data_IF_390271879556
#
_entry.id   IF_390271879556
#
_cell.length_a   1.000
_cell.length_b   1.000
_cell.length_c   1.000
_cell.angle_alpha   90.00
_cell.angle_beta   90.00
_cell.angle_gamma   90.00
#
_symmetry.space_group_name_H-M   'P 1'
#
loop_
_entity.id
_entity.type
_entity.pdbx_description
1 polymer ?
#
# COMPACT_ATOMS: atom_id res chain seq x y z
N UNK A 1 16.76 5.30 -13.74
CA UNK A 1 17.38 4.87 -12.68
C UNK A 1 15.87 3.54 -12.46
N UNK A 2 15.92 2.41 -11.81
CA UNK A 2 15.08 1.06 -11.24
C UNK A 2 15.09 1.14 -10.30
N UNK A 3 13.64 1.63 -10.43
CA UNK A 3 13.16 1.92 -8.90
C UNK A 3 13.06 0.52 -8.03
N UNK A 4 12.29 0.10 -6.89
CA UNK A 4 11.93 -1.02 -6.35
C UNK A 4 10.25 -0.83 -5.98
N UNK A 5 10.00 -2.24 -6.97
CA UNK A 5 8.00 -2.12 -6.77
C UNK A 5 8.03 -2.91 -5.43
N UNK A 6 7.13 -2.42 -4.72
CA UNK A 6 6.32 -2.58 -3.46
C UNK A 6 5.48 -3.14 -3.35
N UNK A 7 5.01 -4.20 -2.78
CA UNK A 7 3.35 -4.99 -3.16
C UNK A 7 3.02 -4.35 -1.15
N UNK A 8 2.19 -3.49 -1.06
CA UNK A 8 1.86 -3.13 0.25
C UNK A 8 1.01 -3.93 1.23
N UNK A 9 0.30 -4.62 1.49
CA UNK A 9 -0.74 -5.64 2.07
C UNK A 9 -1.41 -5.29 3.32
N UNK A 10 -2.78 -4.63 2.99
CA UNK A 10 -3.37 -4.10 4.31
C UNK A 10 -4.54 -5.43 4.15
N UNK A 11 -5.07 -5.72 5.65
CA UNK A 11 -5.75 -6.23 6.09
C UNK A 11 -7.37 -4.92 6.83
N UNK A 12 -8.16 -4.73 6.03
CA UNK A 12 -8.87 -4.13 6.77
C UNK A 12 -9.85 -4.49 7.98
N UNK A 13 -10.09 -3.95 9.25
CA UNK A 13 -10.85 -4.49 10.53
C UNK A 13 -12.15 -4.61 9.34
N UNK A 14 -13.43 -5.19 10.76
CA UNK A 14 -14.42 -5.55 9.72
C UNK A 14 -15.45 -3.84 9.33
N UNK A 15 -15.83 -4.42 8.95
CA UNK A 15 -16.24 -2.74 8.11
C UNK A 15 -15.91 -1.63 7.97
N UNK A 16 -14.51 -1.69 7.61
CA UNK A 16 -13.68 -0.23 8.00
C UNK A 16 -12.98 -0.30 6.31
N UNK A 17 -12.94 -0.65 5.47
CA UNK A 17 -12.54 -0.98 4.72
C UNK A 17 -12.93 0.64 3.43
N UNK A 18 -14.37 0.92 3.78
CA UNK A 18 -14.51 2.39 2.56
C UNK A 18 -13.73 3.47 3.45
N UNK A 19 -13.68 3.27 5.00
CA UNK A 19 -13.29 4.20 5.33
C UNK A 19 -11.57 4.17 5.45
N UNK A 20 -11.12 3.55 4.70
CA UNK A 20 -9.50 3.15 4.82
C UNK A 20 -8.82 3.55 3.69
N UNK A 21 -9.58 3.38 2.27
CA UNK A 21 -9.24 3.73 1.01
C UNK A 21 -9.17 5.15 0.84
N UNK A 22 -9.74 5.97 1.43
CA UNK A 22 -9.45 7.34 1.32
C UNK A 22 -7.75 7.50 2.04
N UNK A 23 -7.69 7.08 2.86
CA UNK A 23 -6.31 7.12 3.07
C UNK A 23 -4.95 6.36 2.67
N UNK A 24 -5.05 5.46 1.72
CA UNK A 24 -4.83 4.87 1.19
C UNK A 24 -4.37 5.69 -0.09
N UNK A 25 -5.25 6.17 -0.50
CA UNK A 25 -5.00 7.72 -1.69
C UNK A 25 -3.79 8.80 -0.94
N UNK A 26 -4.85 8.87 -0.10
CA UNK A 26 -3.51 9.78 0.57
C UNK A 26 -2.27 9.76 0.95
N UNK A 27 -1.86 8.63 1.06
CA UNK A 27 -0.85 7.79 1.43
C UNK A 27 0.53 7.99 0.28
N UNK A 28 -0.27 7.70 -0.98
CA UNK A 28 0.75 7.74 -2.43
C UNK A 28 0.47 8.96 -2.41
N UNK A 29 -0.51 9.76 -2.42
CA UNK A 29 -0.16 11.41 -2.53
C UNK A 29 0.77 12.51 -2.02
N UNK A 30 1.25 11.98 -0.17
CA UNK A 30 2.02 12.18 0.30
C UNK A 30 3.55 11.53 -0.06
N UNK A 31 3.60 10.02 -0.71
CA UNK A 31 4.79 10.16 -0.55
C UNK A 31 5.55 10.18 -2.06
N UNK A 32 4.58 10.52 -2.87
CA UNK A 32 4.35 11.48 -4.47
C UNK A 32 4.91 12.72 -4.63
N UNK A 33 4.49 13.64 -2.97
CA UNK A 33 5.18 14.96 -2.97
C UNK A 33 5.94 14.96 -2.21
N UNK A 34 6.62 14.13 -1.42
CA UNK A 34 7.88 14.23 -0.69
C UNK A 34 9.26 13.44 -1.65
N UNK A 35 8.56 13.10 -2.92
CA UNK A 35 9.78 12.51 -3.89
C UNK A 35 10.27 11.33 -3.57
N UNK A 36 9.39 10.35 -2.60
CA UNK A 36 9.93 9.22 -2.49
C UNK A 36 9.54 7.75 -2.86
N UNK A 37 8.77 7.89 -4.08
CA UNK A 37 8.46 7.13 -4.85
C UNK A 37 8.62 7.43 -6.51
N UNK A 38 8.61 6.41 -7.42
CA UNK A 38 8.90 7.13 -9.13
C UNK A 38 7.38 7.91 -9.22
N UNK A 39 7.65 8.25 -10.62
CA UNK A 39 6.25 9.04 -11.20
C UNK A 39 5.35 8.20 -11.86
N UNK A 40 5.51 6.69 -11.68
CA UNK A 40 5.13 5.72 -12.23
C UNK A 40 3.73 5.40 -11.61
N UNK A 41 2.74 5.52 -12.30
CA UNK A 41 1.22 4.67 -12.04
C UNK A 41 1.22 3.67 -10.48
N UNK A 42 0.57 3.90 -10.02
CA UNK A 42 0.13 2.77 -8.50
C UNK A 42 -1.52 2.47 -8.85
N UNK A 43 -1.41 1.22 -8.34
CA UNK A 43 -2.60 0.01 -8.24
C UNK A 43 -2.87 0.32 -7.31
N UNK A 44 -3.87 0.42 -6.76
CA UNK A 44 -4.88 -0.46 -5.44
C UNK A 44 -5.73 -1.55 -5.63
N UNK A 45 -5.86 -2.37 -5.45
CA UNK A 45 -6.57 -3.39 -6.00
C UNK A 45 -6.99 -4.51 -4.56
N UNK A 46 -8.06 -4.81 -5.19
CA UNK A 46 -8.74 -6.06 -3.70
C UNK A 46 -8.48 -7.40 -4.08
N UNK A 47 -8.03 -7.94 -2.99
CA UNK A 47 -8.08 -9.70 -3.00
C UNK A 47 -9.43 -9.87 -2.66
N UNK A 48 -9.66 -11.42 -3.24
CA UNK A 48 -10.80 -12.08 -2.65
C UNK A 48 -11.51 -12.18 -1.39
N UNK A 49 -10.34 -11.90 -0.24
CA UNK A 49 -10.82 -12.35 1.22
C UNK A 49 -11.00 -10.51 1.49
N UNK A 50 -11.24 -9.58 0.92
CA UNK A 50 -11.05 -8.54 0.78
C UNK A 50 -10.03 -7.72 1.52
N UNK A 51 -8.59 -8.41 1.42
CA UNK A 51 -7.83 -7.90 1.96
C UNK A 51 -7.13 -6.39 0.71
N UNK A 52 -6.52 -5.39 0.73
CA UNK A 52 -6.22 -4.39 0.00
C UNK A 52 -4.96 -4.85 -0.31
N UNK A 53 -4.22 -4.44 -1.55
CA UNK A 53 -2.74 -4.50 -1.72
C UNK A 53 -2.83 -3.31 -2.76
N UNK A 54 -1.72 -2.11 -2.13
CA UNK A 54 -1.05 -0.75 -2.30
C UNK A 54 0.27 -0.69 -3.77
N UNK A 55 0.40 -1.14 -5.00
CA UNK A 55 1.61 -1.43 -5.26
C UNK A 55 2.05 -0.21 -6.04
N UNK A 56 3.24 0.34 -5.62
CA UNK A 56 3.69 1.12 -6.37
C UNK A 56 5.48 0.91 -6.11
N UNK A 57 6.11 1.87 -6.74
CA UNK A 57 7.78 1.76 -7.25
C UNK A 57 8.45 2.86 -6.33
N UNK A 58 9.41 2.50 -5.33
CA UNK A 58 10.41 3.12 -4.78
C UNK A 58 11.29 4.10 -5.81
N UNK A 59 12.25 5.10 -5.36
CA UNK A 59 12.87 5.79 -6.25
C UNK A 59 14.16 4.56 -5.62
N UNK A 60 14.94 4.59 -4.60
CA UNK A 60 15.71 3.80 -3.90
C UNK A 60 15.45 3.24 -2.56
N UNK A 61 16.46 2.57 -2.02
CA UNK A 61 16.52 2.02 -1.05
C UNK A 61 16.50 3.23 0.38
N UNK A 62 17.64 4.33 0.19
CA UNK A 62 17.38 5.48 0.45
C UNK A 62 16.03 5.90 0.95
N UNK A 63 14.88 6.11 0.08
CA UNK A 63 13.84 6.12 0.03
C UNK A 63 12.99 5.67 1.25
N UNK A 64 12.92 4.27 1.03
CA UNK A 64 12.58 3.31 2.25
C UNK A 64 12.88 3.54 3.63
N UNK A 65 14.42 3.70 3.92
CA UNK A 65 14.65 4.13 5.19
C UNK A 65 14.39 5.28 5.46
N UNK A 66 14.41 6.68 4.38
CA UNK A 66 13.92 7.68 5.00
C UNK A 66 12.76 8.02 5.44
N UNK A 67 11.47 7.15 4.78
CA UNK A 67 9.97 7.32 5.08
C UNK A 67 9.79 6.58 6.52
N UNK A 68 10.29 5.71 7.30
CA UNK A 68 10.41 5.29 8.52
C UNK A 68 10.77 6.09 9.97
N UNK A 69 11.42 7.79 9.30
CA UNK A 69 11.91 9.04 9.69
C UNK A 69 11.12 9.94 9.70
N UNK A 70 9.81 10.17 8.57
CA UNK A 70 9.09 10.85 7.68
C UNK A 70 7.89 11.35 9.37
N UNK A 71 8.20 12.22 9.46
CA UNK A 71 6.46 12.58 10.81
C UNK A 71 5.04 12.29 9.78
N UNK A 72 4.80 12.78 8.63
CA UNK A 72 3.89 12.87 8.11
C UNK A 72 3.48 11.20 7.51
N UNK A 73 4.57 10.66 7.26
CA UNK A 73 4.29 9.47 7.08
C UNK A 73 4.05 8.42 7.99
N UNK A 74 4.72 8.67 9.07
CA UNK A 74 4.43 7.95 10.43
C UNK A 74 2.90 8.83 11.02
N UNK A 75 2.57 9.65 10.84
CA UNK A 75 0.89 9.67 11.34
C UNK A 75 -0.01 9.31 10.14
N UNK A 76 0.17 9.15 8.89
CA UNK A 76 -0.43 9.01 7.84
C UNK A 76 -1.05 6.85 8.25
N UNK A 77 0.29 6.37 8.55
CA UNK A 77 0.20 5.12 9.03
C UNK A 77 -0.32 4.51 10.36
N UNK A 78 -0.11 5.57 11.19
CA UNK A 78 -1.04 5.58 12.28
C UNK A 78 -2.86 5.58 12.07
N UNK A 79 -3.12 6.39 11.11
CA UNK A 79 -4.45 6.19 10.74
C UNK A 79 -4.72 4.99 9.75
N UNK A 80 -4.13 4.79 8.68
CA UNK A 80 -3.96 3.54 8.65
C UNK A 80 -4.53 2.25 9.32
N UNK A 81 -3.40 2.17 10.50
CA UNK A 81 -3.18 1.22 11.25
C UNK A 81 -4.49 0.93 12.48
N UNK A 82 -4.95 2.39 12.60
CA UNK A 82 -6.24 2.65 13.61
C UNK A 82 -7.84 2.07 12.42
N UNK A 83 -7.50 1.73 11.25
CA UNK A 83 -8.88 1.02 10.77
C UNK A 83 -8.08 -0.48 10.28
N UNK A 84 -7.17 -0.88 10.09
CA UNK A 84 -6.44 -2.05 9.25
C UNK A 84 -5.03 -2.29 10.20
N UNK A 85 -4.43 -4.18 9.48
CA UNK A 85 -3.41 -3.70 9.95
C UNK A 85 -2.72 -4.26 8.41
N UNK A 86 -1.10 -4.44 8.61
CA UNK A 86 -0.25 -4.88 7.81
C UNK A 86 -0.80 -6.62 7.80
N UNK A 87 -0.45 -6.79 6.48
CA UNK A 87 -0.29 -8.08 6.23
C UNK A 87 0.76 -8.61 5.36
N UNK A 88 0.84 -10.02 4.83
CA UNK A 88 1.95 -10.31 4.07
C UNK A 88 1.25 -10.72 2.59
N UNK A 89 2.11 -11.39 1.86
CA UNK A 89 1.45 -11.60 0.25
C UNK A 89 1.25 -13.25 0.48
N UNK A 90 1.41 -13.97 1.89
CA UNK A 90 1.05 -15.44 2.18
C UNK A 90 -0.66 -15.09 2.65
N UNK A 91 -0.58 -13.97 3.12
CA UNK A 91 -2.35 -13.68 3.63
C UNK A 91 -3.22 -13.71 2.23
N UNK A 92 -2.89 -13.58 0.88
CA UNK A 92 -3.42 -13.32 -0.31
C UNK A 92 -3.86 -15.03 -0.37
N UNK A 93 -5.21 -15.29 -0.73
CA UNK A 93 -5.23 -16.46 -1.36
C UNK A 93 -5.21 -16.53 -2.75
N UNK A 94 -4.89 -15.29 -3.16
CA UNK A 94 -4.05 -15.13 -5.00
C UNK A 94 -2.65 -15.98 -4.66
N UNK A 95 -2.18 -15.78 -3.45
CA UNK A 95 -0.51 -15.98 -3.51
C UNK A 95 -0.50 -17.96 -3.85
N UNK A 96 -1.33 -18.67 -3.73
CA UNK A 96 -1.21 -19.97 -4.11
C UNK A 96 -1.79 -20.53 -5.62
N UNK A 97 -1.92 -19.01 -6.20
CA UNK A 97 -2.21 -19.28 -7.77
C UNK A 97 -0.94 -19.01 -9.00
N UNK A 98 -1.42 -19.61 -9.97
CA UNK A 98 -0.33 -19.43 -11.10
C UNK A 98 -0.08 -18.42 -11.65
N UNK A 99 -1.34 -17.72 -12.19
CA UNK A 99 -2.07 -16.27 -12.26
C UNK A 99 -2.68 -15.72 -11.57
N UNK A 100 -2.40 -14.72 -10.28
CA UNK A 100 -2.74 -14.33 -9.17
C UNK A 100 -3.81 -13.33 -9.85
N UNK A 101 -5.40 -13.11 -9.73
CA UNK A 101 -6.14 -11.68 -10.08
C UNK A 101 -6.29 -10.96 -8.95
N UNK A 102 -6.57 -9.49 -8.93
CA UNK A 102 -7.24 -9.02 -8.20
C UNK A 102 -7.90 -7.87 -8.79
N UNK A 103 -8.94 -7.57 -7.76
CA UNK A 103 -10.56 -6.19 -8.64
C UNK A 103 -9.59 -5.35 -8.29
N UNK A 104 -9.63 -4.31 -9.44
CA UNK A 104 -8.50 -2.95 -9.66
C UNK A 104 -9.96 -2.16 -8.69
N UNK A 105 -8.98 -1.16 -7.85
CA UNK A 105 -10.23 -0.17 -7.12
C UNK A 105 -9.45 1.59 -7.82
N UNK A 106 -8.28 1.20 -8.60
CA UNK A 106 -7.73 2.63 -8.94
C UNK A 106 -6.74 1.70 -9.47
#
# INVERSE_FOLDING_TARGET
MKGILAFAVYKPKEGKTDELLPILDRHIEILRQKDYITEKDDYLVRASNGYLVEIFAWKSQESIDAVHKDPDILQIWNEMMALGEFGCMEDLPESEKIFPNFDILK
#
